data_IF_292361052525
#
_entry.id   IF_292361052525
#
_cell.length_a   1.000
_cell.length_b   1.000
_cell.length_c   1.000
_cell.angle_alpha   90.00
_cell.angle_beta   90.00
_cell.angle_gamma   90.00
#
_symmetry.space_group_name_H-M   'P 1'
#
loop_
_entity.id
_entity.type
_entity.pdbx_description
1 polymer ?
#
# COMPACT_ATOMS: atom_id res chain seq x y z
N UNK A 1 -21.38 9.08 -25.87
CA UNK A 1 -21.42 9.44 -24.01
C UNK A 1 -22.37 8.64 -23.12
N UNK A 2 -21.85 8.39 -22.39
CA UNK A 2 -22.28 7.60 -21.34
C UNK A 2 -22.35 8.40 -20.24
N UNK A 3 -23.88 7.84 -19.87
CA UNK A 3 -24.10 8.69 -18.50
C UNK A 3 -23.38 8.29 -17.00
N UNK A 4 -22.87 8.98 -16.35
CA UNK A 4 -22.52 8.33 -15.33
C UNK A 4 -23.13 7.50 -14.38
N UNK A 5 -22.98 6.39 -13.79
CA UNK A 5 -23.66 5.37 -13.03
C UNK A 5 -24.57 6.23 -12.37
N UNK A 6 -25.60 6.30 -12.37
CA UNK A 6 -26.25 7.07 -11.21
C UNK A 6 -25.98 5.72 -10.01
N UNK A 7 -25.32 6.15 -9.07
CA UNK A 7 -25.22 5.11 -7.92
C UNK A 7 -26.50 5.22 -6.75
N UNK A 8 -27.22 4.51 -7.39
CA UNK A 8 -28.51 4.11 -6.43
C UNK A 8 -27.62 2.70 -5.81
N UNK A 9 -26.50 2.44 -5.32
CA UNK A 9 -25.91 2.17 -3.83
C UNK A 9 -25.82 3.80 -2.65
N UNK A 10 -26.29 2.69 -1.55
CA UNK A 10 -26.12 4.06 -0.67
C UNK A 10 -24.33 3.91 -0.37
N UNK A 11 -23.70 3.14 -0.89
CA UNK A 11 -22.02 3.03 -0.90
C UNK A 11 -21.22 4.57 -1.02
N UNK A 12 -20.84 4.95 -0.88
CA UNK A 12 -20.04 5.98 -0.96
C UNK A 12 -18.77 6.22 -1.82
N UNK A 13 -18.30 6.32 -3.19
CA UNK A 13 -17.19 5.74 -4.06
C UNK A 13 -15.71 5.76 -3.13
N UNK A 14 -15.13 4.76 -3.77
CA UNK A 14 -13.76 4.52 -3.20
C UNK A 14 -12.97 5.90 -3.51
N UNK A 15 -12.34 6.66 -2.51
CA UNK A 15 -11.42 7.37 -2.72
C UNK A 15 -10.03 7.74 -2.87
N UNK A 16 -9.46 7.67 -3.92
CA UNK A 16 -7.92 7.79 -3.93
C UNK A 16 -7.76 9.21 -4.00
N UNK A 17 -6.59 9.00 -2.82
CA UNK A 17 -5.55 9.71 -2.63
C UNK A 17 -4.00 9.91 -3.61
N UNK A 18 -4.18 11.02 -4.73
CA UNK A 18 -2.81 10.37 -5.55
C UNK A 18 -1.97 10.99 -4.82
N UNK A 19 -0.54 10.85 -4.92
CA UNK A 19 0.58 11.13 -4.25
C UNK A 19 0.91 12.64 -4.82
N UNK A 20 1.96 13.44 -4.18
CA UNK A 20 1.78 14.98 -4.07
C UNK A 20 1.62 15.74 -5.04
N UNK A 21 2.28 15.46 -6.22
CA UNK A 21 1.62 15.77 -7.54
C UNK A 21 1.36 15.44 -8.65
N UNK A 22 0.34 15.23 -8.73
CA UNK A 22 -0.73 14.68 -9.81
C UNK A 22 -1.18 15.93 -10.52
N UNK A 23 -0.03 16.61 -11.93
CA UNK A 23 -0.80 17.85 -12.21
C UNK A 23 -1.86 17.24 -13.06
N UNK A 24 -2.94 18.26 -13.16
CA UNK A 24 -4.30 18.20 -13.67
C UNK A 24 -4.54 19.68 -14.62
N UNK A 25 -5.05 19.82 -15.82
CA UNK A 25 -4.94 20.96 -16.37
C UNK A 25 -6.84 21.16 -16.62
N UNK A 26 -7.23 22.15 -16.15
CA UNK A 26 -8.50 22.62 -16.75
C UNK A 26 -8.52 23.54 -17.71
N UNK A 27 -9.27 22.83 -18.47
CA UNK A 27 -9.67 24.03 -19.86
C UNK A 27 -11.23 24.69 -19.96
N UNK A 28 -11.52 25.89 -19.84
CA UNK A 28 -12.78 26.74 -19.52
C UNK A 28 -13.17 26.91 -21.43
N UNK A 29 -14.41 26.83 -21.27
CA UNK A 29 -15.46 27.17 -22.53
C UNK A 29 -14.69 28.04 -23.48
N UNK A 30 -14.43 29.04 -22.44
CA UNK A 30 -13.72 30.77 -23.12
C UNK A 30 -12.48 30.51 -23.42
N UNK A 31 -12.14 29.12 -23.62
CA UNK A 31 -10.02 29.00 -23.91
C UNK A 31 -9.07 28.84 -23.23
N UNK A 32 -9.30 29.97 -22.02
CA UNK A 32 -8.88 30.07 -20.65
C UNK A 32 -7.87 28.35 -20.59
N UNK A 33 -6.78 28.13 -19.91
CA UNK A 33 -6.54 27.47 -19.25
C UNK A 33 -5.82 27.19 -17.90
N UNK A 34 -6.31 26.61 -16.80
CA UNK A 34 -5.46 26.57 -15.65
C UNK A 34 -4.75 25.43 -15.58
N UNK A 35 -4.15 24.98 -14.20
CA UNK A 35 -3.41 23.97 -14.00
C UNK A 35 -3.52 24.14 -12.30
N UNK A 36 -3.58 23.01 -12.05
CA UNK A 36 -4.01 22.09 -10.89
C UNK A 36 -3.08 21.12 -10.23
N UNK A 37 -3.08 21.12 -8.61
CA UNK A 37 -2.15 19.26 -8.58
C UNK A 37 -3.86 18.58 -8.29
N UNK A 38 -4.13 17.45 -8.66
CA UNK A 38 -4.89 16.39 -7.91
C UNK A 38 -4.86 16.21 -6.47
N UNK A 39 -5.19 16.08 -5.48
CA UNK A 39 -4.95 16.10 -4.26
C UNK A 39 -5.97 14.30 -3.89
N UNK A 40 -7.29 14.43 -4.21
CA UNK A 40 -7.85 13.03 -4.35
C UNK A 40 -8.46 12.51 -6.14
N UNK A 41 -9.00 11.59 -6.13
CA UNK A 41 -10.03 11.32 -7.27
C UNK A 41 -10.78 9.86 -6.89
N UNK A 42 -12.05 10.19 -7.15
CA UNK A 42 -12.44 9.04 -7.48
C UNK A 42 -13.75 8.95 -8.76
N UNK A 43 -14.90 7.88 -9.04
CA UNK A 43 -15.26 8.10 -10.40
C UNK A 43 -16.80 8.69 -10.56
N UNK A 44 -16.84 9.71 -8.87
CA UNK A 44 -17.75 10.54 -9.42
C UNK A 44 -17.03 12.26 -9.55
N UNK A 45 -15.46 12.44 -9.07
CA UNK A 45 -15.03 13.63 -9.15
C UNK A 45 -13.83 13.66 -8.04
N UNK A 46 -13.42 15.00 -7.58
CA UNK A 46 -12.14 14.77 -7.02
C UNK A 46 -12.11 16.50 -6.34
N UNK A 47 -10.71 16.45 -5.97
CA UNK A 47 -10.12 17.75 -4.96
C UNK A 47 -8.97 17.88 -5.96
N UNK A 48 -8.81 19.07 -6.44
CA UNK A 48 -7.81 19.94 -6.62
C UNK A 48 -7.48 21.44 -5.73
N UNK A 49 -5.92 21.67 -5.79
CA UNK A 49 -5.46 22.15 -5.38
C UNK A 49 -4.81 23.10 -6.72
N UNK A 50 -5.64 24.71 -6.33
CA UNK A 50 -5.36 25.78 -7.24
C UNK A 50 -4.51 26.64 -6.73
N UNK A 51 -4.20 27.30 -7.92
CA UNK A 51 -3.46 28.82 -7.22
C UNK A 51 -4.40 29.77 -6.82
N UNK A 52 -5.99 29.84 -7.78
CA UNK A 52 -6.85 30.65 -7.23
C UNK A 52 -8.15 29.76 -7.60
N UNK A 53 -9.28 30.22 -6.58
CA UNK A 53 -10.09 29.56 -6.59
C UNK A 53 -10.79 30.08 -8.52
N UNK A 54 -11.60 28.83 -8.88
CA UNK A 54 -12.49 28.86 -10.04
C UNK A 54 -14.14 29.40 -8.93
N UNK A 55 -14.97 30.21 -10.00
CA UNK A 55 -15.71 30.11 -9.50
C UNK A 55 -17.03 28.97 -9.80
N UNK A 56 -17.69 29.35 -8.69
CA UNK A 56 -18.54 27.72 -8.57
C UNK A 56 -19.94 27.60 -9.56
N UNK A 57 -19.70 26.04 -10.07
CA UNK A 57 -20.81 25.89 -10.86
C UNK A 57 -20.17 26.25 -12.30
N UNK A 58 -19.11 26.76 -12.42
CA UNK A 58 -18.18 27.03 -13.56
C UNK A 58 -17.69 25.01 -14.42
N UNK A 59 -18.55 25.07 -15.41
CA UNK A 59 -17.90 23.76 -16.31
C UNK A 59 -16.59 23.70 -17.09
N UNK A 60 -16.10 22.81 -16.53
CA UNK A 60 -14.44 22.50 -17.67
C UNK A 60 -14.54 21.32 -17.99
N UNK A 61 -13.37 21.41 -18.72
CA UNK A 61 -12.80 20.18 -19.13
C UNK A 61 -11.52 19.95 -18.51
N UNK A 62 -11.63 18.44 -17.63
CA UNK A 62 -10.29 17.89 -16.64
C UNK A 62 -9.69 17.04 -17.55
N UNK A 63 -8.12 17.57 -17.44
CA UNK A 63 -7.45 16.49 -17.80
C UNK A 63 -6.48 15.93 -16.75
N UNK A 64 -6.01 14.91 -16.48
CA UNK A 64 -4.80 14.45 -15.80
C UNK A 64 -4.57 13.10 -16.25
N UNK A 65 -3.21 12.55 -15.80
CA UNK A 65 -2.69 11.16 -15.73
C UNK A 65 -2.62 10.38 -14.73
N UNK A 66 -2.78 9.36 -14.89
CA UNK A 66 -2.91 8.03 -14.29
C UNK A 66 -1.67 7.08 -14.50
N UNK A 67 -1.55 5.77 -13.66
CA UNK A 67 -0.89 4.93 -14.24
C UNK A 67 -1.29 4.07 -15.14
N UNK A 68 -2.58 4.28 -15.71
CA UNK A 68 -3.54 3.41 -16.37
C UNK A 68 -3.32 4.13 -17.81
N UNK A 69 -3.53 5.50 -17.73
CA UNK A 69 -3.30 6.54 -18.61
C UNK A 69 -4.15 7.60 -18.91
N UNK A 70 -4.26 8.54 -19.18
CA UNK A 70 -4.55 10.02 -19.41
C UNK A 70 -6.49 9.82 -19.30
N UNK A 71 -6.97 10.16 -18.40
CA UNK A 71 -8.28 10.51 -17.94
C UNK A 71 -8.55 12.03 -18.24
N UNK A 72 -9.71 12.28 -19.35
CA UNK A 72 -10.19 13.09 -19.54
C UNK A 72 -12.04 13.45 -19.50
N UNK A 73 -12.50 14.59 -18.40
CA UNK A 73 -14.14 14.70 -18.47
C UNK A 73 -14.89 15.89 -18.61
N UNK A 74 -15.39 16.14 -18.53
CA UNK A 74 -16.05 17.42 -18.58
C UNK A 74 -16.60 17.06 -16.60
N UNK A 75 -15.96 18.08 -15.96
CA UNK A 75 -15.94 18.65 -14.90
C UNK A 75 -16.52 19.86 -14.48
N UNK A 76 -17.54 20.13 -12.87
CA UNK A 76 -18.28 20.86 -12.53
C UNK A 76 -17.63 21.68 -10.98
N UNK A 77 -17.00 22.87 -11.31
CA UNK A 77 -16.07 23.35 -9.91
C UNK A 77 -16.99 23.26 -8.72
N UNK A 78 -17.06 22.56 -7.67
CA UNK A 78 -18.26 23.29 -6.44
C UNK A 78 -17.24 24.12 -5.32
N UNK A 79 -18.02 24.42 -4.69
CA UNK A 79 -17.56 25.85 -3.56
C UNK A 79 -16.14 25.22 -3.23
N UNK A 80 -15.52 26.45 -3.20
CA UNK A 80 -13.68 25.87 -2.46
C UNK A 80 -14.25 25.78 -0.79
N UNK A 81 -13.67 24.64 -0.90
CA UNK A 81 -12.96 24.19 0.94
C UNK A 81 -12.22 25.44 1.30
N UNK A 82 -11.27 25.92 0.53
CA UNK A 82 -10.31 26.64 1.09
C UNK A 82 -9.46 27.44 0.09
N UNK A 83 -8.25 28.89 -0.06
CA UNK A 83 -8.48 29.67 -0.91
C UNK A 83 -7.47 28.70 -2.34
N UNK A 84 -7.22 27.45 -1.59
CA UNK A 84 -6.66 26.74 -2.84
C UNK A 84 -7.03 25.05 -2.82
N UNK A 85 -7.66 24.82 -2.36
CA UNK A 85 -8.65 23.33 -2.55
C UNK A 85 -10.12 23.50 -2.67
N UNK A 86 -10.09 22.80 -3.85
CA UNK A 86 -11.49 22.73 -4.64
C UNK A 86 -12.17 21.51 -5.72
N UNK A 87 -13.38 21.30 -4.76
CA UNK A 87 -13.76 20.27 -4.94
C UNK A 87 -13.88 20.36 -6.59
N UNK A 88 -14.95 19.40 -7.33
CA UNK A 88 -15.25 18.94 -8.73
C UNK A 88 -16.31 17.83 -8.58
N UNK A 89 -17.20 17.88 -9.27
CA UNK A 89 -17.62 16.66 -9.86
C UNK A 89 -17.34 16.55 -11.36
N UNK A 90 -17.66 15.43 -11.82
CA UNK A 90 -17.51 14.90 -13.23
C UNK A 90 -19.21 15.04 -13.61
N UNK A 91 -19.25 15.65 -14.71
CA UNK A 91 -20.53 15.82 -14.81
C UNK A 91 -20.85 14.79 -16.41
N UNK A 92 -19.72 14.38 -17.17
CA UNK A 92 -19.50 13.48 -18.42
C UNK A 92 -17.90 12.82 -18.19
N UNK A 93 -18.18 11.41 -18.40
CA UNK A 93 -16.79 10.83 -18.65
C UNK A 93 -16.80 10.08 -19.65
N UNK A 94 -15.79 10.03 -20.71
CA UNK A 94 -16.16 9.16 -21.60
C UNK A 94 -15.86 7.00 -21.04
N UNK A 95 -16.43 5.99 -21.82
CA UNK A 95 -16.40 5.30 -21.05
C UNK A 95 -15.18 4.70 -21.14
N UNK A 96 -14.35 4.44 -21.86
CA UNK A 96 -12.79 4.00 -21.87
C UNK A 96 -12.12 4.49 -20.66
N UNK A 97 -12.56 6.33 -20.17
CA UNK A 97 -11.65 6.79 -19.19
C UNK A 97 -12.54 6.75 -18.00
N UNK A 98 -13.68 6.11 -17.65
CA UNK A 98 -14.31 5.64 -16.55
C UNK A 98 -13.15 4.13 -16.22
N UNK A 99 -13.09 3.13 -17.52
CA UNK A 99 -12.73 1.97 -17.05
C UNK A 99 -11.57 2.31 -16.53
N UNK A 100 -10.67 3.01 -17.13
CA UNK A 100 -8.93 3.37 -16.61
C UNK A 100 -8.96 3.90 -15.23
N UNK A 101 -9.86 4.92 -15.29
CA UNK A 101 -9.85 5.80 -13.97
C UNK A 101 -10.41 4.46 -12.79
N UNK A 102 -11.90 3.98 -12.68
CA UNK A 102 -11.93 2.60 -12.07
C UNK A 102 -10.54 1.72 -12.11
N UNK A 103 -9.65 1.09 -12.80
CA UNK A 103 -9.05 0.22 -12.59
C UNK A 103 -7.27 0.70 -12.28
N UNK A 104 -7.46 2.50 -12.25
CA UNK A 104 -6.61 3.09 -11.48
C UNK A 104 -6.81 2.76 -10.05
N UNK A 105 -8.05 3.10 -9.25
CA UNK A 105 -8.52 3.02 -8.11
C UNK A 105 -8.41 1.64 -7.77
N UNK A 106 -8.73 0.85 -8.58
CA UNK A 106 -8.75 -0.68 -7.82
C UNK A 106 -7.54 -1.21 -7.63
N UNK A 107 -6.20 -1.19 -8.66
CA UNK A 107 -4.89 -1.51 -8.35
C UNK A 107 -4.45 -0.40 -7.25
N UNK A 108 -4.42 0.65 -6.84
CA UNK A 108 -3.90 1.47 -6.02
C UNK A 108 -4.61 1.00 -4.35
N UNK A 109 -5.89 0.27 -4.53
CA UNK A 109 -6.53 -0.21 -3.09
C UNK A 109 -6.45 -1.58 -3.25
N UNK A 110 -5.92 -2.50 -3.95
CA UNK A 110 -5.37 -3.59 -4.01
C UNK A 110 -4.15 -3.93 -4.38
N UNK A 111 -3.07 -3.01 -3.70
CA UNK A 111 -1.62 -2.78 -4.59
C UNK A 111 -1.33 -4.38 -4.43
N UNK A 112 -1.10 -5.12 -5.63
CA UNK A 112 -0.33 -6.74 -6.32
C UNK A 112 -0.49 -7.76 -4.88
N UNK A 113 -1.26 -8.62 -4.96
CA UNK A 113 -0.78 -9.13 -3.11
C UNK A 113 0.38 -10.11 -3.19
N UNK A 114 1.15 -9.66 -4.35
CA UNK A 114 2.74 -10.09 -4.30
C UNK A 114 3.63 -10.38 -3.33
N UNK A 115 3.56 -8.82 -2.53
CA UNK A 115 4.42 -8.43 -1.67
C UNK A 115 3.38 -8.60 -0.24
N UNK A 116 2.31 -8.76 -0.31
CA UNK A 116 1.50 -9.02 1.32
C UNK A 116 1.39 -11.04 1.27
N UNK A 117 1.40 -11.43 0.44
CA UNK A 117 1.38 -12.83 -0.10
C UNK A 117 2.61 -13.51 0.28
N UNK A 118 3.62 -12.86 0.07
CA UNK A 118 5.17 -12.92 0.50
C UNK A 118 5.28 -13.06 1.63
N UNK A 119 5.11 -12.06 2.45
CA UNK A 119 4.96 -12.18 3.58
C UNK A 119 3.95 -13.23 4.64
N UNK A 120 3.01 -13.11 4.22
CA UNK A 120 2.03 -14.55 4.50
C UNK A 120 2.48 -15.80 4.27
N UNK A 121 3.56 -16.19 3.01
CA UNK A 121 3.95 -17.19 2.84
C UNK A 121 5.01 -17.37 3.61
N UNK A 122 6.24 -16.10 3.69
CA UNK A 122 6.93 -16.65 5.14
C UNK A 122 6.24 -16.83 5.92
N UNK A 123 5.75 -16.11 6.88
CA UNK A 123 5.07 -16.70 8.18
C UNK A 123 4.70 -18.02 8.19
N UNK A 124 3.94 -18.39 7.34
CA UNK A 124 3.40 -19.68 7.41
C UNK A 124 4.02 -20.98 6.95
N UNK A 125 5.46 -20.24 6.08
CA UNK A 125 6.62 -21.25 6.35
C UNK A 125 7.10 -21.47 7.69
N UNK A 126 7.24 -20.18 8.42
CA UNK A 126 8.15 -20.47 9.94
C UNK A 126 7.21 -20.86 10.86
N UNK A 127 5.97 -21.11 10.69
CA UNK A 127 5.00 -21.59 11.43
C UNK A 127 5.10 -23.03 11.07
N UNK A 128 5.31 -23.47 10.10
CA UNK A 128 5.35 -25.17 9.46
C UNK A 128 6.72 -25.68 9.90
N UNK A 129 7.68 -24.60 9.97
CA UNK A 129 9.16 -25.60 10.63
C UNK A 129 8.72 -25.56 12.08
N UNK A 130 8.85 -26.65 12.34
CA UNK A 130 9.11 -26.82 14.29
C UNK A 130 10.49 -26.71 14.73
N UNK A 131 10.51 -25.55 15.29
CA UNK A 131 12.13 -25.84 15.19
C UNK A 131 12.80 -26.74 16.00
N UNK A 132 13.45 -27.58 15.50
CA UNK A 132 14.17 -28.56 16.04
C UNK A 132 15.10 -28.03 17.15
N UNK A 133 14.81 -28.65 18.72
CA UNK A 133 15.44 -28.47 19.45
C UNK A 133 16.94 -28.62 18.84
N UNK A 134 17.66 -27.57 19.57
CA UNK A 134 19.18 -27.57 19.51
C UNK A 134 19.82 -28.67 20.34
N UNK A 135 19.82 -30.57 19.36
CA UNK A 135 20.28 -31.40 20.28
C UNK A 135 21.67 -31.49 19.80
N UNK A 136 22.35 -30.62 19.68
CA UNK A 136 24.24 -30.34 19.62
C UNK A 136 24.60 -29.88 20.29
N UNK A 137 24.33 -29.52 21.75
CA UNK A 137 24.46 -28.94 22.90
C UNK A 137 24.69 -30.08 24.28
N UNK A 138 23.69 -30.90 23.92
CA UNK A 138 23.92 -32.05 25.20
C UNK A 138 24.36 -33.23 24.98
N UNK A 139 25.55 -33.05 23.85
CA UNK A 139 26.42 -34.07 24.11
C UNK A 139 27.78 -33.78 24.68
N UNK A 140 27.70 -32.53 25.02
CA UNK A 140 28.75 -32.09 25.53
C UNK A 140 29.01 -32.40 27.01
N UNK A 141 27.74 -32.18 27.79
CA UNK A 141 27.81 -32.82 29.18
C UNK A 141 28.55 -33.85 28.98
N UNK A 142 28.14 -35.26 28.59
CA UNK A 142 27.93 -36.50 28.86
C UNK A 142 29.93 -36.93 28.99
N UNK A 143 30.64 -36.16 28.27
CA UNK A 143 31.50 -36.85 28.06
C UNK A 143 32.54 -36.43 29.53
N UNK A 144 32.39 -35.34 30.32
CA UNK A 144 32.84 -34.60 31.24
C UNK A 144 33.21 -35.61 32.79
N UNK A 145 31.92 -36.52 32.72
CA UNK A 145 31.19 -37.41 33.74
C UNK A 145 32.24 -38.13 33.97
N UNK A 146 32.52 -38.87 32.80
CA UNK A 146 33.10 -40.23 32.63
C UNK A 146 35.15 -40.26 32.85
N UNK A 147 35.06 -38.66 32.67
CA UNK A 147 36.79 -38.76 32.92
C UNK A 147 37.17 -38.66 34.40
N UNK A 148 36.40 -38.11 35.02
CA UNK A 148 36.73 -37.72 36.48
C UNK A 148 36.46 -39.08 37.81
N UNK A 149 35.64 -40.71 37.13
CA UNK A 149 35.52 -41.52 37.76
C UNK A 149 36.69 -42.21 37.35
N UNK A 150 37.61 -42.35 36.17
CA UNK A 150 38.61 -43.15 35.89
C UNK A 150 39.92 -42.63 37.09
N UNK A 151 39.86 -41.34 36.74
CA UNK A 151 41.20 -40.68 37.21
C UNK A 151 40.96 -40.76 38.80
N UNK A 152 39.78 -41.28 39.38
CA UNK A 152 39.93 -41.07 41.12
C UNK A 152 40.07 -42.71 41.23
N UNK A 153 40.28 -43.73 40.36
CA UNK A 153 40.61 -44.65 40.67
C UNK A 153 41.86 -45.24 40.44
N UNK A 154 42.31 -44.40 39.81
CA UNK A 154 44.06 -44.90 39.26
C UNK A 154 45.06 -44.82 40.61
N UNK A 155 43.75 -42.84 41.13
CA UNK A 155 44.91 -42.40 42.36
C UNK A 155 44.62 -43.36 43.89
N UNK A 156 43.60 -43.66 43.55
CA UNK A 156 43.28 -44.85 44.64
C UNK A 156 44.55 -46.20 44.59
N UNK A 157 44.12 -46.89 43.98
CA UNK A 157 45.48 -47.95 43.79
C UNK A 157 46.58 -47.81 43.94
N UNK A 158 47.24 -46.39 43.35
CA UNK A 158 48.53 -45.98 43.75
C UNK A 158 48.75 -45.80 45.05
N UNK A 159 47.67 -45.31 46.09
CA UNK A 159 47.96 -44.83 47.52
C UNK A 159 47.74 -46.12 48.23
N UNK A 160 47.27 -46.91 47.61
CA UNK A 160 47.20 -48.37 48.48
C UNK A 160 48.43 -49.28 47.94
N UNK A 161 49.12 -48.87 47.07
CA UNK A 161 50.85 -49.26 47.02
C UNK A 161 52.20 -48.53 47.95
N UNK A 162 51.60 -47.68 47.76
CA UNK A 162 52.71 -46.70 48.43
C UNK A 162 52.45 -46.76 50.37
N UNK A 163 51.53 -47.41 50.68
CA UNK A 163 51.64 -47.58 52.50
C UNK A 163 51.78 -49.23 52.47
N UNK A 164 52.56 -49.77 51.78
CA UNK A 164 52.55 -51.20 52.14
C UNK A 164 54.72 -50.88 52.29
#
# INVERSE_FOLDING_TARGET
>A
MANLPQLHDLRRPARLRLSDSTPAVLRFSNGGCTTAELQVVSISGGLLNLSEPVEQGSATKLLFLTPTGPVMGDAEMLGPLTRRQQPFRFVSLHYDDLCRLETTIQSSLHPRAKDQDEWIEKYRAAIKEPKRPRRRLANLLGAFGLGLLCLGSTLYILHQHLLK
#
